data_IF_798379058368
#
_entry.id   IF_798379058368
#
_cell.length_a   1.000
_cell.length_b   1.000
_cell.length_c   1.000
_cell.angle_alpha   90.00
_cell.angle_beta   90.00
_cell.angle_gamma   90.00
#
_symmetry.space_group_name_H-M   'P 1'
#
loop_
_entity.id
_entity.type
_entity.pdbx_description
1 polymer ?
#
# COMPACT_ATOMS: atom_id res chain seq x y z
N UNK A 1 31.96 -6.14 -22.50
CA UNK A 1 31.36 -6.94 -21.22
C UNK A 1 32.42 -6.04 -19.95
N UNK A 2 31.80 -5.06 -19.27
CA UNK A 2 32.47 -4.57 -18.00
C UNK A 2 32.10 -5.84 -16.98
N UNK A 3 33.29 -5.80 -16.56
CA UNK A 3 33.35 -7.17 -15.42
C UNK A 3 33.46 -6.05 -13.71
N UNK A 4 32.59 -6.61 -12.89
CA UNK A 4 32.14 -5.76 -11.76
C UNK A 4 33.03 -6.92 -10.94
N UNK A 5 34.29 -5.67 -9.94
CA UNK A 5 34.93 -6.51 -9.06
C UNK A 5 34.82 -6.42 -7.67
N UNK A 6 34.31 -7.42 -7.09
CA UNK A 6 34.07 -7.58 -5.63
C UNK A 6 35.34 -7.18 -4.83
N UNK A 7 35.14 -6.21 -4.06
CA UNK A 7 36.60 -5.63 -3.21
C UNK A 7 36.80 -6.81 -2.27
N UNK A 8 37.93 -7.87 -1.92
CA UNK A 8 38.00 -8.71 -0.76
C UNK A 8 38.73 -8.04 0.39
N UNK A 9 38.52 -6.30 0.46
CA UNK A 9 38.59 -5.70 1.71
C UNK A 9 37.21 -5.33 2.75
N UNK A 10 36.04 -5.92 2.12
CA UNK A 10 34.95 -5.84 3.32
C UNK A 10 35.18 -6.67 4.38
N UNK A 11 35.86 -6.32 5.50
CA UNK A 11 35.81 -7.12 7.07
C UNK A 11 34.14 -6.90 7.04
N UNK A 12 33.44 -7.64 6.72
CA UNK A 12 32.04 -7.69 7.82
C UNK A 12 32.42 -8.36 9.06
N UNK A 13 31.91 -7.06 9.61
CA UNK A 13 32.41 -7.74 11.32
C UNK A 13 31.18 -8.66 11.88
N UNK A 14 30.97 -9.94 12.25
CA UNK A 14 29.98 -10.67 12.45
C UNK A 14 28.56 -10.25 13.31
N UNK A 15 27.66 -10.34 12.74
CA UNK A 15 26.63 -9.95 13.88
C UNK A 15 26.90 -10.01 14.80
N UNK A 16 26.49 -8.92 16.08
CA UNK A 16 26.41 -9.29 17.09
C UNK A 16 25.47 -10.53 17.21
N UNK A 17 25.38 -11.57 17.87
CA UNK A 17 24.29 -11.91 18.15
C UNK A 17 23.91 -11.45 19.25
N UNK A 18 22.84 -10.97 19.33
CA UNK A 18 21.69 -10.85 20.02
C UNK A 18 20.74 -11.81 20.44
N UNK A 19 21.25 -12.69 21.82
CA UNK A 19 20.72 -13.62 21.58
C UNK A 19 19.35 -13.28 22.30
N UNK A 20 18.99 -11.89 22.86
CA UNK A 20 18.26 -11.54 24.05
C UNK A 20 17.14 -11.95 23.34
N UNK A 21 17.14 -10.83 21.93
CA UNK A 21 15.94 -9.99 21.44
C UNK A 21 15.13 -11.63 20.49
N UNK A 22 15.44 -13.20 20.43
CA UNK A 22 14.93 -13.92 19.87
C UNK A 22 14.32 -14.78 21.11
N UNK A 23 14.79 -15.01 22.40
CA UNK A 23 14.24 -15.34 23.48
C UNK A 23 13.32 -14.57 23.99
N UNK A 24 13.04 -13.09 24.37
CA UNK A 24 12.14 -12.43 24.38
C UNK A 24 10.62 -12.63 23.62
N UNK A 25 11.27 -12.54 22.23
CA UNK A 25 9.77 -12.72 21.15
C UNK A 25 8.65 -14.26 21.19
N UNK A 26 9.90 -15.45 21.82
CA UNK A 26 9.11 -17.16 22.17
C UNK A 26 8.75 -16.69 22.96
N UNK A 27 8.96 -16.41 24.16
CA UNK A 27 8.19 -16.02 25.30
C UNK A 27 7.08 -15.35 25.42
N UNK A 28 7.16 -13.92 24.53
CA UNK A 28 5.61 -13.74 24.94
C UNK A 28 4.73 -14.83 24.28
N UNK A 29 4.82 -15.50 22.95
CA UNK A 29 3.93 -16.18 22.27
C UNK A 29 3.61 -16.88 23.17
N UNK A 30 4.51 -18.03 24.29
CA UNK A 30 3.56 -19.00 25.51
C UNK A 30 2.47 -18.44 26.35
N UNK A 31 2.76 -16.82 26.54
CA UNK A 31 1.54 -16.49 27.22
C UNK A 31 0.08 -16.07 26.42
N UNK A 32 -0.89 -16.50 26.49
CA UNK A 32 -2.51 -16.46 26.52
C UNK A 32 -2.64 -14.94 26.68
N UNK A 33 -1.59 -13.91 25.75
CA UNK A 33 -2.19 -12.67 25.75
C UNK A 33 -3.00 -11.87 24.55
N UNK A 34 -3.82 -11.30 24.93
CA UNK A 34 -4.67 -10.88 24.25
C UNK A 34 -3.80 -9.34 23.52
N UNK A 35 -3.35 -9.33 22.28
CA UNK A 35 -2.65 -8.84 21.33
C UNK A 35 -3.65 -7.66 20.87
N UNK A 36 -3.90 -6.17 21.13
CA UNK A 36 -4.70 -5.39 20.02
C UNK A 36 -3.56 -4.58 19.12
N UNK A 37 -3.30 -5.44 18.25
CA UNK A 37 -1.97 -4.70 16.92
C UNK A 37 -2.55 -3.75 16.34
N UNK A 38 -2.23 -3.08 15.06
CA UNK A 38 -3.04 -2.37 14.35
C UNK A 38 -2.88 -2.63 12.74
N UNK A 39 -3.31 -3.73 12.89
CA UNK A 39 -4.10 -4.15 11.64
C UNK A 39 -2.66 -5.65 11.38
N UNK A 40 -2.31 -6.14 11.63
CA UNK A 40 -2.07 -7.46 11.16
C UNK A 40 -3.17 -8.87 11.03
N UNK A 41 -3.12 -9.10 10.15
CA UNK A 41 -4.59 -10.01 9.96
C UNK A 41 -4.23 -11.59 10.57
N UNK A 42 -5.18 -12.55 11.10
CA UNK A 42 -5.14 -13.52 11.31
C UNK A 42 -4.80 -14.42 10.14
N UNK A 43 -3.15 -15.07 10.68
CA UNK A 43 -2.50 -15.69 9.02
C UNK A 43 -3.44 -17.18 9.33
N UNK A 44 -4.13 -17.87 10.22
CA UNK A 44 -4.86 -18.83 10.17
C UNK A 44 -6.55 -18.79 9.90
N UNK A 45 -6.72 -17.34 9.33
CA UNK A 45 -7.63 -17.49 8.03
C UNK A 45 -7.02 -17.81 6.82
N UNK A 46 -5.81 -17.55 6.40
CA UNK A 46 -5.58 -18.21 5.33
C UNK A 46 -5.66 -19.03 4.33
N UNK A 47 -6.17 -19.20 3.22
CA UNK A 47 -6.54 -20.09 2.34
C UNK A 47 -5.54 -20.86 2.14
N UNK A 48 -4.59 -21.61 3.03
CA UNK A 48 -3.22 -21.90 2.64
C UNK A 48 -3.79 -23.13 1.56
N UNK A 49 -4.85 -24.01 1.33
CA UNK A 49 -5.33 -25.32 0.24
C UNK A 49 -5.54 -24.81 -0.75
N UNK A 50 -5.93 -23.58 -0.74
CA UNK A 50 -6.43 -22.85 -2.50
C UNK A 50 -5.36 -22.55 -3.21
N UNK A 51 -4.48 -21.31 -2.31
CA UNK A 51 -3.24 -21.17 -2.39
C UNK A 51 -2.84 -22.11 -2.83
N UNK A 52 -2.12 -23.45 -2.70
CA UNK A 52 -1.18 -24.15 -2.79
C UNK A 52 -1.80 -24.77 -4.27
N UNK A 53 -2.79 -25.26 -4.21
CA UNK A 53 -4.13 -25.66 -5.78
C UNK A 53 -3.40 -24.45 -6.89
N UNK A 54 -3.37 -23.45 -6.58
CA UNK A 54 -3.57 -22.48 -7.27
C UNK A 54 -2.34 -22.44 -8.24
N UNK A 55 -1.43 -22.67 -7.36
CA UNK A 55 0.74 -22.32 -7.20
C UNK A 55 0.39 -23.82 -8.26
N UNK A 56 0.32 -24.90 -7.51
CA UNK A 56 0.73 -26.61 -8.33
C UNK A 56 -0.49 -25.68 -9.96
N UNK A 57 -1.45 -25.87 -10.15
CA UNK A 57 -1.98 -25.42 -11.41
C UNK A 57 -1.31 -24.65 -12.15
N UNK A 58 -0.54 -23.04 -12.07
CA UNK A 58 -0.10 -22.30 -12.38
C UNK A 58 1.45 -23.28 -13.12
N UNK A 59 2.01 -23.67 -12.19
CA UNK A 59 3.73 -24.63 -12.45
C UNK A 59 3.53 -26.16 -13.61
N UNK A 60 2.08 -26.25 -12.88
CA UNK A 60 1.97 -27.66 -14.23
C UNK A 60 1.91 -26.92 -15.79
N UNK A 61 0.84 -25.93 -15.80
CA UNK A 61 1.19 -25.51 -17.56
C UNK A 61 1.91 -26.07 -18.22
N UNK A 62 1.93 -26.24 -19.24
CA UNK A 62 3.00 -26.48 -20.27
C UNK A 62 3.84 -25.36 -20.68
N UNK A 63 3.53 -24.27 -20.57
CA UNK A 63 3.89 -22.73 -21.08
C UNK A 63 4.21 -22.18 -19.57
N UNK A 64 5.03 -23.10 -18.45
CA UNK A 64 5.45 -22.49 -16.90
C UNK A 64 6.44 -21.60 -17.24
N UNK A 65 7.31 -22.03 -18.14
CA UNK A 65 8.68 -20.96 -17.98
C UNK A 65 8.89 -19.68 -18.66
N UNK A 66 7.17 -19.38 -19.63
CA UNK A 66 7.09 -18.04 -19.93
C UNK A 66 6.57 -17.55 -18.37
N UNK A 67 6.07 -18.14 -17.78
CA UNK A 67 5.60 -17.14 -15.99
C UNK A 67 7.11 -16.57 -15.45
N UNK A 68 8.31 -17.43 -15.87
CA UNK A 68 9.58 -16.95 -15.04
C UNK A 68 10.66 -15.72 -16.10
N UNK A 69 10.11 -15.17 -17.03
CA UNK A 69 10.41 -14.48 -17.97
C UNK A 69 10.15 -13.16 -17.49
N UNK A 70 10.98 -12.02 -17.33
CA UNK A 70 10.54 -10.22 -16.97
C UNK A 70 9.43 -10.05 -17.62
N UNK A 71 8.22 -9.46 -17.01
CA UNK A 71 7.16 -9.00 -16.79
C UNK A 71 7.29 -7.99 -17.52
N UNK A 72 6.16 -7.15 -18.24
CA UNK A 72 6.37 -5.49 -18.50
C UNK A 72 6.60 -5.04 -17.03
N UNK A 73 7.50 -3.75 -16.64
CA UNK A 73 7.60 -2.86 -15.80
C UNK A 73 5.99 -2.49 -15.35
N UNK A 74 4.83 -2.77 -15.61
CA UNK A 74 3.62 -2.62 -14.96
C UNK A 74 2.71 -3.79 -14.54
N UNK A 75 4.01 -4.65 -14.68
CA UNK A 75 3.54 -6.02 -13.85
C UNK A 75 2.94 -7.16 -15.15
N UNK A 76 2.45 -8.78 -14.68
CA UNK A 76 2.00 -9.14 -16.09
C UNK A 76 0.64 -8.62 -16.44
N UNK A 77 0.96 -9.20 -17.72
CA UNK A 77 -0.41 -8.65 -18.47
C UNK A 77 -1.82 -9.25 -18.01
N UNK A 78 -1.46 -10.49 -18.00
CA UNK A 78 -2.94 -11.56 -17.60
C UNK A 78 -3.19 -11.34 -16.26
N UNK A 79 -2.58 -11.18 -15.45
CA UNK A 79 -2.77 -10.85 -13.86
C UNK A 79 -3.69 -9.31 -13.94
N UNK A 80 -2.94 -8.35 -15.01
CA UNK A 80 -3.42 -7.12 -14.73
C UNK A 80 -4.85 -7.06 -15.46
N UNK A 81 -5.11 -8.05 -16.35
CA UNK A 81 -6.40 -8.06 -17.21
C UNK A 81 -7.56 -8.34 -15.98
N UNK A 82 -7.17 -9.60 -15.20
CA UNK A 82 -8.02 -10.31 -14.54
C UNK A 82 -8.13 -9.06 -13.35
N UNK A 83 -7.45 -8.47 -13.23
CA UNK A 83 -7.55 -7.28 -11.87
C UNK A 83 -8.73 -6.63 -12.36
N UNK A 84 -8.19 -5.87 -13.61
CA UNK A 84 -8.92 -4.79 -14.23
C UNK A 84 -10.77 -5.70 -14.66
N UNK A 85 -10.38 -6.44 -14.78
CA UNK A 85 -12.01 -7.30 -14.81
C UNK A 85 -12.49 -7.75 -13.66
N UNK A 86 -12.05 -8.04 -12.50
CA UNK A 86 -12.56 -8.22 -11.22
C UNK A 86 -12.97 -6.62 -10.74
N UNK A 87 -12.83 -5.18 -10.74
CA UNK A 87 -12.60 -4.27 -10.20
C UNK A 87 -14.07 -3.71 -11.32
N UNK A 88 -14.09 -4.19 -12.76
CA UNK A 88 -15.02 -3.92 -13.19
C UNK A 88 -16.49 -4.03 -13.25
N UNK A 89 -16.34 -5.38 -12.85
CA UNK A 89 -17.60 -6.43 -12.15
C UNK A 89 -17.90 -6.05 -11.05
N UNK A 90 -17.23 -6.21 -9.82
CA UNK A 90 -17.54 -5.93 -8.35
C UNK A 90 -17.50 -4.76 -7.79
N UNK A 91 -16.59 -3.80 -8.58
CA UNK A 91 -16.68 -2.44 -8.07
C UNK A 91 -17.13 -1.29 -9.12
N UNK A 92 -17.51 -1.61 -9.88
CA UNK A 92 -18.25 -0.76 -10.76
C UNK A 92 -17.78 0.11 -11.60
N UNK A 93 -16.21 0.00 -11.68
CA UNK A 93 -14.97 0.53 -12.52
C UNK A 93 -15.05 0.25 -13.63
N UNK A 94 -14.04 1.17 -14.55
CA UNK A 94 -14.06 1.18 -16.07
C UNK A 94 -12.73 1.10 -16.30
N UNK A 95 -11.54 0.25 -15.71
CA UNK A 95 -10.52 -0.01 -16.04
C UNK A 95 -10.05 -1.14 -17.08
N UNK A 96 -9.02 -0.58 -18.17
CA UNK A 96 -8.26 -1.37 -18.93
C UNK A 96 -7.06 -1.66 -18.46
N UNK A 97 -6.65 -2.88 -19.25
CA UNK A 97 -5.11 -3.11 -18.79
C UNK A 97 -4.43 -2.12 -18.39
N UNK A 98 -4.01 -0.91 -20.11
CA UNK A 98 -3.14 0.09 -19.62
C UNK A 98 -3.20 1.09 -18.65
N UNK A 99 -4.67 0.81 -17.61
CA UNK A 99 -4.49 1.61 -16.40
C UNK A 99 -4.21 0.97 -15.00
N UNK A 100 -3.37 -0.02 -15.24
CA UNK A 100 -3.40 -0.70 -13.78
C UNK A 100 -1.82 -0.89 -13.99
N UNK A 101 -1.18 -0.51 -13.21
CA UNK A 101 0.28 -1.20 -12.12
C UNK A 101 0.52 -1.84 -11.07
N UNK A 102 1.07 -3.14 -11.15
CA UNK A 102 1.56 -3.67 -9.77
C UNK A 102 2.89 -3.19 -9.14
N UNK A 103 2.13 -3.24 -7.88
CA UNK A 103 3.61 -2.54 -6.80
C UNK A 103 3.47 -3.69 -5.84
N UNK A 104 5.00 -3.37 -5.21
CA UNK A 104 5.03 -4.16 -4.12
C UNK A 104 3.94 -3.45 -3.01
N UNK A 105 3.09 -3.42 -2.67
CA UNK A 105 2.19 -3.34 -1.66
C UNK A 105 1.78 -1.32 -1.38
N UNK A 106 0.83 -0.93 -0.96
CA UNK A 106 0.52 0.23 -1.08
C UNK A 106 1.33 1.33 -0.88
N UNK A 107 2.72 1.19 0.11
CA UNK A 107 3.78 2.00 0.52
C UNK A 107 4.30 2.71 -0.95
N UNK A 108 4.68 1.28 -1.85
CA UNK A 108 5.38 1.51 -3.06
C UNK A 108 4.53 2.17 -4.18
N UNK A 109 3.23 1.49 -4.47
CA UNK A 109 2.03 2.54 -5.01
C UNK A 109 1.99 4.17 -4.52
N UNK A 110 2.15 4.70 -3.22
CA UNK A 110 2.02 5.80 -2.76
C UNK A 110 3.04 6.84 -3.24
N UNK A 111 4.52 6.13 -2.91
CA UNK A 111 5.83 6.82 -3.44
C UNK A 111 5.53 7.15 -5.02
N UNK A 112 5.39 5.90 -5.49
CA UNK A 112 5.28 6.32 -7.29
C UNK A 112 4.34 7.27 -7.56
N UNK A 113 3.05 7.28 -7.02
CA UNK A 113 2.33 8.02 -7.64
C UNK A 113 2.39 9.64 -6.85
N UNK A 114 3.49 9.56 -5.54
CA UNK A 114 3.45 11.35 -4.95
C UNK A 114 4.47 11.64 -5.95
N UNK A 115 5.50 10.67 -6.53
CA UNK A 115 7.12 10.92 -7.14
C UNK A 115 6.23 11.52 -8.61
N UNK A 116 5.31 11.26 -9.30
CA UNK A 116 4.66 11.33 -10.65
C UNK A 116 4.04 12.58 -10.47
N UNK A 117 3.25 12.57 -9.53
CA UNK A 117 2.10 13.58 -9.85
C UNK A 117 2.49 15.34 -8.41
N UNK A 118 3.52 14.99 -7.60
CA UNK A 118 3.18 16.25 -7.03
C UNK A 118 4.82 16.60 -7.11
N UNK A 119 4.56 18.12 -7.28
CA UNK A 119 6.31 18.84 -7.19
C UNK A 119 6.20 19.71 -5.58
N UNK A 120 7.55 19.79 -5.58
CA UNK A 120 7.84 20.30 -4.76
C UNK A 120 7.04 22.03 -4.17
N UNK A 121 6.43 21.80 -2.86
CA UNK A 121 5.48 23.02 -2.47
C UNK A 121 4.15 22.59 -2.78
N UNK A 122 3.65 21.92 -3.70
CA UNK A 122 2.11 21.31 -3.99
C UNK A 122 1.59 21.33 -2.43
N UNK A 123 0.83 21.30 -2.06
CA UNK A 123 -0.51 21.12 -0.97
C UNK A 123 -1.60 19.80 -1.44
N UNK A 124 -1.28 19.17 -0.44
CA UNK A 124 -1.94 18.15 -0.38
C UNK A 124 -2.70 18.13 0.94
N UNK A 125 -4.07 17.25 0.83
CA UNK A 125 -4.81 17.76 1.82
C UNK A 125 -4.97 16.11 2.73
N UNK A 126 -4.76 15.96 3.84
CA UNK A 126 -4.83 14.88 4.38
C UNK A 126 -5.46 13.89 5.53
N UNK A 127 -6.41 13.23 6.10
CA UNK A 127 -6.87 12.81 7.36
C UNK A 127 -6.52 13.09 8.64
N UNK A 128 -6.91 13.84 9.42
CA UNK A 128 -5.98 13.64 10.81
C UNK A 128 -7.29 13.49 12.03
N UNK A 129 -7.07 12.48 12.62
CA UNK A 129 -6.06 11.61 12.83
C UNK A 129 -5.88 10.53 10.86
N UNK A 130 -4.78 10.08 10.99
CA UNK A 130 -4.51 9.27 9.57
C UNK A 130 -3.17 8.70 9.58
N UNK A 131 -2.63 7.77 8.53
CA UNK A 131 -1.95 6.77 7.96
C UNK A 131 -0.84 7.43 7.94
N UNK A 132 0.16 7.67 9.10
CA UNK A 132 1.49 8.77 8.70
C UNK A 132 2.93 7.97 7.87
N UNK A 133 2.85 7.02 7.89
CA UNK A 133 3.54 6.52 6.50
C UNK A 133 2.98 6.84 5.08
N UNK A 134 2.24 7.32 4.89
CA UNK A 134 1.38 7.87 3.73
C UNK A 134 1.76 9.05 3.79
N UNK A 135 2.05 9.91 4.73
CA UNK A 135 1.99 11.51 4.85
C UNK A 135 3.87 11.58 5.06
N UNK A 136 4.31 10.91 5.23
CA UNK A 136 6.15 11.06 5.19
C UNK A 136 6.42 11.12 3.75
N UNK A 137 5.68 10.03 2.83
CA UNK A 137 5.99 9.58 1.45
C UNK A 137 5.55 10.98 0.82
N UNK A 138 4.22 11.60 0.93
CA UNK A 138 4.07 12.92 0.55
C UNK A 138 5.19 13.75 0.73
N UNK A 139 5.70 14.29 2.00
CA UNK A 139 6.27 14.82 2.36
C UNK A 139 8.01 14.50 1.88
N UNK A 140 8.45 13.94 1.76
CA UNK A 140 9.97 13.25 0.95
C UNK A 140 9.50 13.76 -0.82
N UNK A 141 8.25 13.20 -1.15
CA UNK A 141 7.92 14.19 -2.73
C UNK A 141 8.33 15.87 -2.78
N UNK A 142 8.10 16.17 -1.53
CA UNK A 142 8.18 17.62 -1.46
C UNK A 142 6.99 18.50 -0.79
N UNK A 143 5.64 17.48 -0.70
CA UNK A 143 4.69 18.27 -0.94
C UNK A 143 4.45 18.84 1.12
N UNK A 144 3.67 20.16 0.78
CA UNK A 144 3.20 21.09 2.14
C UNK A 144 1.65 20.07 2.36
N UNK A 145 1.94 19.50 3.49
CA UNK A 145 0.20 18.63 4.17
C UNK A 145 -0.24 19.22 5.16
N UNK A 146 -1.38 19.84 4.78
CA UNK A 146 -3.18 20.28 5.69
C UNK A 146 -4.04 19.02 5.83
N UNK A 147 -3.35 19.01 7.38
CA UNK A 147 -4.52 17.76 7.83
C UNK A 147 -5.86 18.32 7.94
N UNK A 148 -6.38 17.83 7.77
CA UNK A 148 -8.43 17.75 7.42
C UNK A 148 -8.77 17.11 9.25
N UNK A 149 -9.21 17.61 9.63
CA UNK A 149 -9.90 16.72 10.81
C UNK A 149 -11.10 15.36 10.34
N UNK A 150 -11.46 14.48 10.91
CA UNK A 150 -12.24 12.96 10.84
C UNK A 150 -13.00 13.16 11.87
N UNK A 151 -14.20 12.47 11.92
CA UNK A 151 -15.46 12.79 12.29
C UNK A 151 -16.18 11.31 12.31
N UNK A 152 -17.38 11.29 12.93
CA UNK A 152 -17.89 10.03 12.80
C UNK A 152 -18.49 9.55 11.40
N UNK A 153 -18.45 10.33 10.99
CA UNK A 153 -18.72 9.95 9.14
C UNK A 153 -17.53 10.31 7.90
N UNK A 154 -16.59 10.45 8.44
CA UNK A 154 -15.02 10.39 7.75
C UNK A 154 -14.23 11.82 7.61
N UNK A 155 -13.70 12.39 6.60
CA UNK A 155 -12.95 13.44 6.54
C UNK A 155 -14.17 14.44 6.17
N UNK A 156 -14.12 15.72 7.08
CA UNK A 156 -14.74 17.19 7.37
C UNK A 156 -15.05 17.42 5.68
N UNK A 157 -15.71 17.39 4.87
CA UNK A 157 -15.80 17.87 3.39
C UNK A 157 -15.87 19.38 3.53
N UNK A 158 -17.01 20.07 4.66
CA UNK A 158 -17.05 21.61 4.76
C UNK A 158 -15.17 22.05 4.62
N UNK A 159 -14.39 21.91 5.39
CA UNK A 159 -13.14 22.12 5.25
C UNK A 159 -12.03 21.24 3.87
N UNK A 160 -12.89 20.51 3.66
CA UNK A 160 -11.92 20.24 2.04
C UNK A 160 -12.75 21.23 0.96
N UNK A 161 -13.77 21.47 0.81
CA UNK A 161 -13.94 22.49 -0.41
C UNK A 161 -13.64 23.91 0.08
N UNK A 162 -13.46 24.32 1.60
CA UNK A 162 -12.90 25.70 1.85
C UNK A 162 -11.14 25.54 1.33
N UNK A 163 -10.66 24.85 1.25
CA UNK A 163 -9.34 24.52 0.61
C UNK A 163 -9.44 24.35 -0.85
N UNK A 164 -10.11 23.66 -1.24
CA UNK A 164 -10.27 23.63 -2.94
C UNK A 164 -10.69 24.75 -3.96
N UNK A 165 -11.46 25.21 -3.15
CA UNK A 165 -12.46 26.39 -3.32
C UNK A 165 -11.21 27.96 -3.83
N UNK A 166 -9.86 27.77 -2.92
CA UNK A 166 -8.87 28.33 -2.80
C UNK A 166 -7.82 28.64 -4.25
N UNK A 167 -8.14 27.23 -4.69
CA UNK A 167 -7.33 26.97 -6.25
C UNK A 167 -6.07 26.52 -6.13
N UNK A 168 -5.37 26.13 -4.68
CA UNK A 168 -4.33 25.43 -4.13
C UNK A 168 -4.05 24.09 -3.97
N UNK A 169 -5.28 23.26 -3.92
CA UNK A 169 -4.73 21.73 -3.59
C UNK A 169 -4.45 21.09 -4.79
N UNK A 170 -3.60 20.56 -4.90
CA UNK A 170 -2.60 19.39 -5.67
C UNK A 170 -3.58 18.40 -5.69
N UNK A 171 -3.64 17.44 -4.02
CA UNK A 171 -4.56 16.40 -4.04
C UNK A 171 -4.90 16.14 -3.19
N UNK A 172 -5.70 15.34 -2.58
CA UNK A 172 -6.25 14.71 -1.70
C UNK A 172 -6.04 13.31 -1.10
N UNK A 173 -5.54 12.88 0.04
CA UNK A 173 -5.08 11.38 0.66
C UNK A 173 -6.37 11.22 1.45
N UNK A 174 -7.18 10.44 0.93
CA UNK A 174 -8.09 9.71 2.05
C UNK A 174 -8.30 8.11 2.17
N UNK A 175 -9.13 7.95 2.73
CA UNK A 175 -9.09 6.26 3.78
C UNK A 175 -10.76 6.01 3.44
N UNK A 176 -11.29 5.87 2.78
CA UNK A 176 -12.82 6.03 2.50
C UNK A 176 -13.44 4.43 3.60
N UNK A 177 -12.80 3.90 3.54
CA UNK A 177 -13.66 2.17 4.01
C UNK A 177 -12.55 2.00 5.23
N UNK A 178 -13.25 2.22 6.20
CA UNK A 178 -11.95 1.54 7.54
C UNK A 178 -11.01 2.61 7.84
N UNK A 179 -11.36 3.99 8.14
CA UNK A 179 -10.36 4.86 8.15
C UNK A 179 -9.50 4.70 9.12
N UNK A 180 -7.95 4.86 8.95
CA UNK A 180 -6.82 4.68 9.75
C UNK A 180 -7.06 5.53 10.75
N UNK A 181 -6.79 6.05 11.96
CA UNK A 181 -6.87 4.43 13.06
C UNK A 181 -8.63 4.52 13.48
N UNK A 182 -9.59 5.45 12.94
CA UNK A 182 -10.84 5.28 13.58
C UNK A 182 -11.59 4.44 13.23
N UNK A 183 -11.01 3.41 12.53
CA UNK A 183 -12.16 2.54 11.59
C UNK A 183 -13.57 3.17 10.90
N UNK A 184 -13.88 4.00 10.94
CA UNK A 184 -15.22 5.10 10.36
C UNK A 184 -14.98 4.63 8.58
N UNK A 185 -16.16 4.72 8.48
CA UNK A 185 -16.09 4.72 7.13
C UNK A 185 -16.76 6.25 6.32
N UNK A 186 -16.19 6.76 5.37
CA UNK A 186 -16.66 7.54 4.74
C UNK A 186 -18.22 8.15 4.39
N UNK A 187 -19.31 8.49 4.80
CA UNK A 187 -20.73 8.95 4.36
C UNK A 187 -21.00 8.45 3.11
N UNK A 188 -22.10 8.16 2.33
CA UNK A 188 -22.08 8.25 0.84
C UNK A 188 -22.65 9.70 0.24
N UNK A 189 -23.11 10.52 1.23
CA UNK A 189 -23.40 12.30 1.21
C UNK A 189 -21.97 12.75 1.07
N UNK A 190 -20.57 12.55 1.61
CA UNK A 190 -19.63 13.07 1.95
C UNK A 190 -18.65 12.30 0.40
N UNK A 191 -19.28 11.55 0.27
CA UNK A 191 -18.21 10.92 -1.29
C UNK A 191 -18.55 11.33 -2.20
N UNK A 192 -20.43 11.91 -2.58
CA UNK A 192 -20.74 12.35 -3.86
C UNK A 192 -20.32 14.00 -3.38
N UNK A 193 -20.12 14.68 -2.33
CA UNK A 193 -19.62 16.29 -2.49
C UNK A 193 -18.06 16.15 -2.71
N UNK A 194 -17.03 14.91 -2.73
CA UNK A 194 -16.06 14.94 -3.11
C UNK A 194 -15.84 15.00 -4.42
#
# INVERSE_FOLDING_TARGET
RKRVYVSDKLSISAPVKTKESQQETTEIFKRNLIFFDDGLPDTACTPMTELARAYRRIFNQKAHWQIMNLASEFGDDKFRDTLSNMLNQNRGMRTSLSEICITRGSQMALFLTAHCLLEKGDIVLIENPGFKPAWETFRHAGAILIPITVDNEGIDIGKVEDFVSKGAVKAIYLTPHHQYPTTVTLSLARRLKL
#
